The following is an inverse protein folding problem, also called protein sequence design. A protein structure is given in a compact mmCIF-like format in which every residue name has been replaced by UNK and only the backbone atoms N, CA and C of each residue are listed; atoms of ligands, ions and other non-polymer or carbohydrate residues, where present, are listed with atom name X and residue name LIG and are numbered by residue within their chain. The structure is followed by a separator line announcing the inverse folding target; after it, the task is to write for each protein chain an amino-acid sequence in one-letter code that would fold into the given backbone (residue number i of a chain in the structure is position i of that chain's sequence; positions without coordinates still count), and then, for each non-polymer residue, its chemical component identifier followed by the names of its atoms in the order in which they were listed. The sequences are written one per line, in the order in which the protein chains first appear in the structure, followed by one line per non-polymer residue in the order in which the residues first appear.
data_IF_834265528209
#
_entry.id   IF_834265528209
#
_cell.length_a   1.000
_cell.length_b   1.000
_cell.length_c   1.000
_cell.angle_alpha   90.00
_cell.angle_beta   90.00
_cell.angle_gamma   90.00
#
_symmetry.space_group_name_H-M   'P 1'
#
loop_
_entity.id
_entity.type
_entity.pdbx_description
1 polymer ?
#
# COMPACT_ATOMS: atom_id res chain seq x y z
N UNK A 1 -17.42 62.14 -63.73
CA UNK A 1 -17.99 61.51 -62.65
C UNK A 1 -17.76 59.73 -62.51
N UNK A 2 -17.84 59.17 -63.72
CA UNK A 2 -18.07 57.86 -63.81
C UNK A 2 -16.91 56.68 -63.62
N UNK A 3 -15.70 57.86 -63.91
CA UNK A 3 -14.69 57.08 -63.72
C UNK A 3 -14.13 56.96 -62.13
N UNK A 4 -14.60 57.58 -61.23
CA UNK A 4 -14.52 57.72 -59.62
C UNK A 4 -15.08 56.55 -58.87
N UNK A 5 -16.48 56.62 -59.51
CA UNK A 5 -16.86 55.88 -59.09
C UNK A 5 -16.90 54.52 -59.19
N UNK A 6 -16.50 53.58 -60.68
CA UNK A 6 -15.36 52.75 -61.09
C UNK A 6 -14.49 52.25 -60.14
N UNK A 7 -13.54 53.24 -59.87
CA UNK A 7 -12.28 53.07 -58.51
C UNK A 7 -12.67 52.93 -57.38
N UNK A 8 -13.90 53.16 -56.89
CA UNK A 8 -14.26 53.14 -55.59
C UNK A 8 -14.71 51.61 -55.55
N UNK A 9 -15.52 51.36 -56.77
CA UNK A 9 -15.87 49.71 -56.28
C UNK A 9 -14.84 48.83 -56.78
N UNK A 10 -13.78 49.37 -57.59
CA UNK A 10 -12.27 48.40 -57.30
C UNK A 10 -11.67 48.21 -56.31
N UNK A 11 -11.44 49.40 -55.37
CA UNK A 11 -10.86 49.59 -54.05
C UNK A 11 -11.68 48.77 -53.18
N UNK A 12 -12.83 48.41 -53.40
CA UNK A 12 -13.86 47.71 -52.10
C UNK A 12 -13.91 46.28 -52.45
N UNK A 13 -14.08 45.92 -53.82
CA UNK A 13 -13.26 44.95 -53.64
C UNK A 13 -12.39 43.72 -53.45
N UNK A 14 -11.02 44.82 -53.92
CA UNK A 14 -9.89 44.65 -53.64
C UNK A 14 -9.47 44.53 -51.90
N UNK A 15 -9.66 46.10 -51.72
CA UNK A 15 -10.34 45.51 -50.14
C UNK A 15 -10.63 43.92 -49.53
N UNK A 16 -11.98 44.07 -49.97
CA UNK A 16 -12.60 42.71 -49.28
C UNK A 16 -11.92 41.69 -49.37
N UNK A 17 -11.47 41.17 -50.63
CA UNK A 17 -10.37 40.07 -51.22
C UNK A 17 -9.20 40.22 -49.69
N UNK A 18 -8.54 41.05 -49.83
CA UNK A 18 -7.68 41.12 -48.84
C UNK A 18 -7.96 40.96 -47.50
N UNK A 19 -8.97 41.56 -47.02
CA UNK A 19 -9.51 40.74 -45.38
C UNK A 19 -9.54 39.20 -45.44
N UNK A 20 -10.23 38.63 -46.65
CA UNK A 20 -10.28 37.06 -46.23
C UNK A 20 -9.43 36.65 -46.73
N UNK A 21 -8.32 37.23 -47.07
CA UNK A 21 -6.64 36.15 -47.41
C UNK A 21 -6.17 36.58 -46.03
N UNK A 22 -6.25 37.55 -45.20
CA UNK A 22 -6.14 38.08 -43.68
C UNK A 22 -6.10 36.71 -42.72
N UNK A 23 -8.05 36.80 -42.87
CA UNK A 23 -8.73 35.78 -42.21
C UNK A 23 -8.27 34.43 -42.27
N UNK A 24 -8.39 34.28 -43.73
CA UNK A 24 -7.71 32.90 -43.81
C UNK A 24 -6.21 32.02 -43.61
N UNK A 25 -5.20 33.13 -43.78
CA UNK A 25 -4.16 32.96 -43.15
C UNK A 25 -3.99 32.96 -42.08
N UNK A 26 -4.44 33.82 -40.51
CA UNK A 26 -4.39 33.53 -39.90
C UNK A 26 -5.37 32.32 -39.13
N UNK A 27 -6.21 32.14 -39.68
CA UNK A 27 -6.90 30.74 -39.20
C UNK A 27 -5.92 29.79 -39.08
N UNK A 28 -5.25 29.61 -40.32
CA UNK A 28 -4.42 28.61 -40.63
C UNK A 28 -3.05 28.48 -39.48
N UNK A 29 -2.78 29.83 -39.00
CA UNK A 29 -1.83 30.07 -38.09
C UNK A 29 -1.96 29.49 -36.64
N UNK A 30 -3.27 30.37 -36.38
CA UNK A 30 -3.85 29.94 -35.15
C UNK A 30 -3.92 28.22 -35.30
N UNK A 31 -4.52 27.49 -35.82
CA UNK A 31 -4.58 26.07 -35.90
C UNK A 31 -3.53 25.13 -35.42
N UNK A 32 -2.50 25.52 -36.81
CA UNK A 32 -0.84 25.00 -36.37
C UNK A 32 -0.28 25.07 -35.12
N UNK A 33 -0.69 26.02 -34.54
CA UNK A 33 0.15 26.34 -33.02
C UNK A 33 -0.94 26.13 -32.00
N UNK A 34 -2.14 26.00 -32.07
CA UNK A 34 -3.08 24.97 -31.16
C UNK A 34 -2.40 23.60 -31.69
N UNK A 35 -2.69 22.81 -32.42
CA UNK A 35 -2.26 21.62 -32.76
C UNK A 35 -0.99 21.14 -32.32
N UNK A 36 0.36 22.45 -31.89
CA UNK A 36 1.36 21.79 -31.71
C UNK A 36 1.35 22.37 -29.99
N UNK A 37 0.58 22.78 -29.19
CA UNK A 37 0.54 22.66 -27.92
C UNK A 37 -0.20 21.52 -27.54
N UNK A 38 -1.72 20.87 -28.36
CA UNK A 38 -2.19 20.21 -28.15
C UNK A 38 -1.34 18.75 -28.50
N UNK A 39 -0.31 18.83 -28.96
CA UNK A 39 0.53 17.72 -29.12
C UNK A 39 1.64 17.27 -27.67
N UNK A 40 2.29 18.83 -27.67
CA UNK A 40 3.04 19.03 -26.18
C UNK A 40 2.18 18.57 -24.91
N UNK A 41 0.92 18.81 -25.26
CA UNK A 41 0.54 18.40 -23.57
C UNK A 41 0.26 17.00 -23.71
N UNK A 42 -0.40 16.51 -24.38
CA UNK A 42 -0.42 15.00 -24.72
C UNK A 42 0.70 14.02 -24.37
N UNK A 43 1.98 14.81 -25.23
CA UNK A 43 3.34 14.10 -24.62
C UNK A 43 3.59 14.54 -23.07
N UNK A 44 3.56 15.03 -22.55
CA UNK A 44 3.66 15.62 -21.06
C UNK A 44 2.57 14.91 -20.12
N UNK A 45 1.44 14.81 -20.35
CA UNK A 45 0.34 13.80 -19.95
C UNK A 45 1.02 12.45 -19.79
N UNK A 46 1.21 11.59 -21.11
CA UNK A 46 1.97 9.97 -21.42
C UNK A 46 3.56 10.33 -20.67
N UNK A 47 4.37 11.27 -20.14
CA UNK A 47 5.26 11.30 -19.67
C UNK A 47 4.67 11.35 -18.62
N UNK A 48 4.07 11.63 -18.03
CA UNK A 48 3.45 11.52 -16.30
C UNK A 48 2.57 10.51 -15.79
N UNK A 49 1.80 9.99 -16.66
CA UNK A 49 1.25 8.74 -16.46
C UNK A 49 2.49 7.33 -16.52
N UNK A 50 3.59 7.38 -17.10
CA UNK A 50 5.07 6.53 -17.04
C UNK A 50 5.64 6.61 -15.93
N UNK A 51 5.68 8.04 -15.64
CA UNK A 51 6.53 7.82 -14.27
C UNK A 51 5.36 7.06 -13.11
N UNK A 52 3.92 7.84 -12.93
CA UNK A 52 3.47 7.18 -12.42
C UNK A 52 3.23 5.69 -12.01
N UNK A 53 2.89 5.04 -13.28
CA UNK A 53 3.38 3.83 -13.43
C UNK A 53 4.62 3.05 -12.75
N UNK A 54 5.25 3.48 -13.36
CA UNK A 54 7.00 2.68 -12.76
C UNK A 54 6.66 2.68 -11.00
N UNK A 55 6.30 4.55 -10.61
CA UNK A 55 6.09 4.57 -9.18
C UNK A 55 5.33 3.49 -8.38
N UNK A 56 3.80 2.93 -9.08
CA UNK A 56 3.40 2.08 -8.58
C UNK A 56 4.02 0.96 -8.11
N UNK A 57 4.65 0.59 -9.47
CA UNK A 57 5.15 -0.91 -10.01
C UNK A 57 6.43 -1.23 -8.46
N UNK A 58 6.95 -0.03 -8.33
CA UNK A 58 8.28 -0.05 -7.36
C UNK A 58 7.42 -0.30 -5.38
N UNK A 59 6.49 0.53 -5.69
CA UNK A 59 5.57 -0.06 -4.32
C UNK A 59 5.58 -1.11 -4.19
N UNK A 60 4.57 -1.70 -5.24
CA UNK A 60 4.11 -3.19 -5.21
C UNK A 60 5.18 -4.51 -5.14
N UNK A 61 6.55 -4.10 -5.82
CA UNK A 61 7.64 -4.80 -5.42
C UNK A 61 7.94 -4.44 -4.05
N UNK A 62 8.27 -3.60 -3.51
CA UNK A 62 8.55 -3.02 -2.10
C UNK A 62 7.31 -4.12 -1.28
N UNK A 63 6.33 -3.80 -1.54
CA UNK A 63 5.31 -4.34 -0.32
C UNK A 63 5.26 -6.36 -0.74
N UNK A 64 5.63 -6.61 -1.88
CA UNK A 64 6.51 -8.23 -2.42
C UNK A 64 7.80 -8.17 -0.92
N UNK A 65 8.34 -7.93 -1.14
CA UNK A 65 9.87 -7.99 -0.55
C UNK A 65 9.20 -7.93 0.82
N UNK A 66 8.94 -7.29 1.49
CA UNK A 66 8.45 -6.93 2.35
C UNK A 66 7.74 -8.40 3.32
N UNK A 67 6.47 -8.88 2.62
CA UNK A 67 5.65 -9.54 2.72
C UNK A 67 6.63 -10.91 3.07
N UNK A 68 7.41 -10.93 2.11
CA UNK A 68 8.41 -12.32 2.01
C UNK A 68 9.47 -12.27 3.32
N UNK A 69 9.83 -10.90 3.34
CA UNK A 69 11.00 -11.15 4.71
C UNK A 69 9.75 -11.11 6.16
N UNK A 70 8.95 -10.97 5.97
CA UNK A 70 7.66 -11.01 7.00
C UNK A 70 7.03 -12.60 7.27
N UNK A 71 7.32 -13.11 6.24
CA UNK A 71 6.59 -14.47 6.16
C UNK A 71 7.24 -15.64 7.02
N UNK A 72 8.11 -15.71 7.12
CA UNK A 72 8.98 -16.72 8.07
C UNK A 72 8.68 -16.31 9.93
N UNK A 73 8.22 -14.95 9.91
CA UNK A 73 8.12 -14.76 11.58
C UNK A 73 6.63 -14.73 11.29
N UNK A 74 5.56 -14.80 10.69
CA UNK A 74 4.20 -14.85 10.53
C UNK A 74 3.99 -16.22 10.99
N UNK A 75 5.07 -17.08 9.82
CA UNK A 75 4.57 -18.75 9.68
C UNK A 75 4.96 -19.08 11.67
N UNK A 76 6.49 -19.08 11.86
CA UNK A 76 6.74 -19.60 13.66
C UNK A 76 5.62 -19.23 14.27
N UNK A 77 5.06 -17.32 14.66
CA UNK A 77 4.11 -16.83 15.78
C UNK A 77 2.48 -17.28 15.39
N UNK A 78 2.25 -17.63 14.17
CA UNK A 78 1.12 -19.27 14.30
C UNK A 78 1.30 -20.40 14.53
N UNK A 79 2.57 -20.80 14.34
CA UNK A 79 2.97 -22.33 14.39
C UNK A 79 3.23 -22.81 16.29
N UNK A 80 3.75 -21.61 16.46
CA UNK A 80 4.10 -21.65 18.41
C UNK A 80 2.25 -21.43 18.78
N UNK A 81 1.92 -20.45 18.25
CA UNK A 81 0.60 -20.11 19.07
C UNK A 81 -0.73 -21.47 19.05
N UNK A 82 -0.56 -21.82 17.55
CA UNK A 82 -1.20 -23.10 17.35
C UNK A 82 -0.95 -24.40 17.92
N UNK A 83 0.36 -24.44 18.39
CA UNK A 83 0.81 -26.01 19.10
C UNK A 83 0.82 -25.30 20.57
N UNK A 84 0.80 -24.50 20.88
CA UNK A 84 0.22 -24.12 22.35
C UNK A 84 -1.23 -24.29 22.78
N UNK A 85 -2.07 -23.56 21.66
CA UNK A 85 -3.14 -24.05 21.70
C UNK A 85 -4.07 -25.64 21.89
N UNK A 86 -3.05 -26.20 21.05
CA UNK A 86 -3.09 -27.89 20.59
C UNK A 86 -3.15 -28.40 22.03
N UNK A 87 -1.05 -28.29 22.80
CA UNK A 87 -1.00 -29.07 24.29
C UNK A 87 -1.96 -28.74 25.19
N UNK A 88 -2.77 -27.45 25.05
CA UNK A 88 -3.25 -26.75 26.40
C UNK A 88 -2.68 -26.13 27.28
N UNK A 89 -1.67 -25.93 26.71
CA UNK A 89 -0.52 -24.99 27.46
C UNK A 89 -1.25 -23.41 27.68
N UNK A 90 -2.05 -22.76 27.28
CA UNK A 90 -2.33 -21.55 27.27
C UNK A 90 -3.74 -21.42 28.20
N UNK A 91 -3.54 -20.95 29.25
CA UNK A 91 -5.10 -19.91 30.26
C UNK A 91 -5.46 -19.20 29.26
N UNK A 92 -6.72 -19.25 30.07
CA UNK A 92 -7.44 -18.44 29.47
C UNK A 92 -6.89 -16.69 29.31
N UNK A 93 -6.41 -16.52 30.39
CA UNK A 93 -5.58 -15.11 30.63
C UNK A 93 -4.41 -14.76 30.31
N UNK A 94 -3.64 -16.12 29.25
CA UNK A 94 -2.75 -16.17 28.57
C UNK A 94 -3.14 -15.43 27.24
N UNK A 95 -4.66 -16.07 27.11
CA UNK A 95 -5.31 -16.27 25.42
C UNK A 95 -5.57 -14.48 25.59
N UNK A 96 -6.11 -13.84 26.79
CA UNK A 96 -6.45 -12.74 26.67
C UNK A 96 -5.53 -11.55 26.54
N UNK A 97 -4.36 -11.80 27.08
CA UNK A 97 -2.99 -10.84 27.33
C UNK A 97 -2.28 -11.32 25.90
N UNK A 98 -2.08 -12.51 25.05
CA UNK A 98 -2.06 -12.27 24.08
C UNK A 98 -2.27 -11.42 23.09
N UNK A 99 -3.97 -11.43 22.86
CA UNK A 99 -5.10 -10.84 21.63
C UNK A 99 -4.57 -9.39 22.32
N UNK A 100 -4.62 -8.80 23.43
CA UNK A 100 -4.17 -7.29 23.77
C UNK A 100 -2.96 -6.91 22.89
N UNK A 101 -1.64 -7.60 23.39
CA UNK A 101 -0.61 -7.64 22.84
C UNK A 101 -0.84 -7.39 21.17
N UNK A 102 -1.17 -8.00 20.34
CA UNK A 102 -1.48 -7.69 19.04
C UNK A 102 -2.26 -7.08 18.58
N UNK A 103 -3.44 -6.44 19.36
CA UNK A 103 -4.14 -5.80 19.21
C UNK A 103 -3.36 -3.69 19.45
N UNK A 104 -2.43 -4.01 20.16
CA UNK A 104 -1.33 -3.11 20.49
C UNK A 104 -0.75 -2.97 19.48
N UNK A 105 -0.29 -3.84 18.82
CA UNK A 105 0.71 -3.72 18.16
C UNK A 105 0.07 -3.48 16.56
N UNK A 106 -1.14 -3.87 16.36
CA UNK A 106 -2.07 -3.29 15.04
C UNK A 106 -2.52 -2.16 15.38
N UNK A 107 -2.38 -0.89 16.20
CA UNK A 107 -2.62 0.51 16.60
C UNK A 107 -4.37 0.70 16.27
N UNK A 108 -4.13 1.53 15.02
CA UNK A 108 -5.84 2.03 14.55
C UNK A 108 -5.91 0.81 13.70
N UNK A 109 -5.63 -0.18 13.24
CA UNK A 109 -5.86 -1.39 12.28
C UNK A 109 -6.88 -2.26 13.29
N UNK A 110 -6.69 -2.11 14.78
CA UNK A 110 -6.91 -3.31 15.40
C UNK A 110 -8.44 -3.27 15.46
N UNK A 111 -9.15 -2.26 15.18
CA UNK A 111 -11.02 -1.62 15.06
C UNK A 111 -11.60 -2.90 13.61
N UNK A 112 -10.94 -3.38 12.58
CA UNK A 112 -11.25 -4.17 11.68
C UNK A 112 -11.68 -5.36 12.23
N UNK A 113 -10.89 -5.87 12.99
CA UNK A 113 -10.96 -7.21 14.07
C UNK A 113 -11.89 -6.82 15.44
N UNK A 114 -12.43 -5.78 15.59
CA UNK A 114 -13.22 -5.72 17.00
C UNK A 114 -14.63 -5.78 16.53
N UNK A 115 -14.86 -5.35 15.12
CA UNK A 115 -16.35 -5.11 14.27
C UNK A 115 -17.15 -6.81 13.88
N UNK A 116 -15.97 -7.64 13.43
CA UNK A 116 -16.24 -9.34 13.37
C UNK A 116 -16.39 -9.88 14.18
N UNK A 117 -17.66 -11.13 13.61
CA UNK A 117 -18.36 -11.97 14.46
C UNK A 117 -17.11 -12.85 14.10
N UNK A 118 -16.47 -13.25 15.81
CA UNK A 118 -15.61 -14.03 16.12
C UNK A 118 -16.27 -15.58 16.83
N UNK A 119 -15.74 -16.38 16.50
CA UNK A 119 -16.25 -17.62 17.29
C UNK A 119 -15.70 -17.92 18.66
N UNK A 120 -14.75 -17.35 19.21
CA UNK A 120 -13.87 -17.18 20.28
C UNK A 120 -12.39 -16.91 20.15
N UNK A 121 -12.13 -16.36 20.71
CA UNK A 121 -10.55 -15.34 20.89
C UNK A 121 -9.67 -15.43 20.27
N UNK A 122 -9.82 -16.97 20.15
CA UNK A 122 -8.54 -18.00 19.09
C UNK A 122 -8.48 -17.88 17.62
N UNK A 123 -9.90 -17.90 17.20
CA UNK A 123 -10.19 -17.59 16.26
C UNK A 123 -9.77 -16.12 15.35
N UNK A 124 -9.94 -14.92 16.56
CA UNK A 124 -9.60 -13.85 16.29
C UNK A 124 -8.40 -13.60 16.35
N UNK A 125 -7.43 -14.11 17.41
CA UNK A 125 -5.98 -14.25 17.39
C UNK A 125 -5.39 -14.39 16.04
N UNK A 126 -6.07 -15.95 15.63
CA UNK A 126 -5.26 -16.61 13.92
C UNK A 126 -5.63 -15.41 13.33
N UNK A 127 -6.94 -14.54 12.91
CA UNK A 127 -7.06 -13.67 12.32
C UNK A 127 -6.25 -12.29 12.21
N UNK A 128 -6.37 -12.23 13.22
CA UNK A 128 -5.10 -10.93 13.86
C UNK A 128 -3.69 -11.13 13.05
N UNK A 129 -3.08 -12.20 13.56
CA UNK A 129 -1.77 -12.59 13.20
C UNK A 129 -1.66 -12.66 11.58
N UNK A 130 -2.37 -12.69 10.48
CA UNK A 130 -2.70 -12.80 9.68
C UNK A 130 -3.13 -11.18 8.75
N UNK A 131 -2.44 -10.20 10.19
CA UNK A 131 -2.39 -8.70 9.57
C UNK A 131 -1.08 -8.45 8.83
N UNK A 132 -1.46 -7.77 7.55
CA UNK A 132 -0.69 -7.24 6.93
C UNK A 132 0.00 -5.92 7.85
N UNK A 133 -0.40 -5.67 8.76
CA UNK A 133 -0.29 -4.25 9.89
C UNK A 133 0.97 -5.30 10.50
N UNK A 134 1.29 -5.81 10.99
CA UNK A 134 2.06 -6.25 12.07
C UNK A 134 3.32 -6.56 11.16
N UNK A 135 4.53 -5.58 11.84
CA UNK A 135 5.89 -6.03 11.79
C UNK A 135 6.23 -6.94 11.97
N UNK A 136 8.17 -7.27 11.76
CA UNK A 136 8.83 -8.10 12.00
C UNK A 136 9.32 -8.10 13.61
N UNK A 137 9.16 -6.72 14.19
CA UNK A 137 9.29 -6.50 15.50
C UNK A 137 8.06 -7.13 16.28
N UNK A 138 6.88 -6.94 15.85
CA UNK A 138 5.49 -7.28 16.49
C UNK A 138 5.84 -8.96 16.78
N UNK A 139 5.70 -9.49 15.22
CA UNK A 139 5.94 -11.14 15.88
C UNK A 139 7.19 -11.25 16.41
N UNK A 140 8.23 -11.03 16.51
CA UNK A 140 9.35 -11.49 17.55
C UNK A 140 8.86 -10.79 18.80
N UNK A 141 8.34 -9.87 18.79
CA UNK A 141 7.47 -9.90 20.50
C UNK A 141 6.61 -10.95 20.67
N UNK A 142 5.60 -11.30 19.53
CA UNK A 142 4.53 -12.68 19.71
C UNK A 142 5.19 -14.05 19.97
N UNK A 143 6.61 -14.33 19.43
CA UNK A 143 6.90 -15.40 19.68
C UNK A 143 7.27 -15.28 20.58
N UNK A 144 8.21 -14.13 21.51
CA UNK A 144 8.42 -14.51 23.06
C UNK A 144 8.27 -14.43 23.56
N UNK A 145 6.54 -13.75 23.86
CA UNK A 145 5.17 -14.31 24.70
C UNK A 145 4.86 -15.51 24.34
N UNK A 146 4.46 -16.11 23.38
CA UNK A 146 3.94 -17.49 23.31
C UNK A 146 4.90 -18.19 23.70
N UNK A 147 6.33 -18.13 23.44
CA UNK A 147 7.07 -19.32 24.27
C UNK A 147 7.45 -18.63 25.56
N UNK A 148 7.52 -17.80 26.05
CA UNK A 148 7.16 -17.89 28.00
C UNK A 148 6.19 -18.32 28.12
N UNK A 149 5.13 -18.40 27.61
CA UNK A 149 3.62 -19.15 28.35
C UNK A 149 4.16 -20.61 28.17
N UNK A 150 4.83 -21.48 27.21
CA UNK A 150 5.18 -22.64 26.90
C UNK A 150 5.93 -23.31 28.13
N UNK A 151 6.90 -22.38 28.70
CA UNK A 151 7.84 -22.35 29.54
C UNK A 151 7.33 -22.42 31.38
N UNK A 152 6.18 -21.36 31.27
CA UNK A 152 6.04 -21.35 32.64
C UNK A 152 4.65 -22.67 32.40
N UNK A 153 4.03 -23.32 31.81
CA UNK A 153 3.63 -24.83 31.93
C UNK A 153 4.43 -25.89 32.04
N UNK A 154 5.75 -26.01 31.54
CA UNK A 154 6.55 -26.89 31.90
C UNK A 154 7.47 -26.65 33.32
N UNK A 155 6.96 -25.59 33.95
CA UNK A 155 7.74 -25.43 35.27
C UNK A 155 6.80 -26.33 36.60
N UNK A 156 6.11 -26.82 36.06
CA UNK A 156 5.48 -28.36 37.23
C UNK A 156 6.56 -29.64 37.49
N UNK A 157 6.99 -29.98 36.21
CA UNK A 157 7.94 -31.34 36.10
C UNK A 157 8.93 -31.10 35.26
N UNK A 158 10.06 -30.39 36.11
CA UNK A 158 11.30 -31.06 35.67
C UNK A 158 12.72 -30.75 37.27
N UNK A 159 12.45 -31.65 38.10
CA UNK A 159 13.99 -31.66 38.54
C UNK A 159 14.84 -30.69 38.76
N UNK A 160 15.40 -30.14 39.54
CA UNK A 160 16.51 -30.52 40.23
C UNK A 160 17.73 -31.14 39.44
N UNK A 161 18.29 -29.99 38.26
CA UNK A 161 19.87 -30.62 38.22
C UNK A 161 20.70 -30.09 39.10
N UNK A 162 21.22 -30.73 39.82
CA UNK A 162 22.65 -30.62 40.88
C UNK A 162 23.35 -30.45 39.68
N UNK A 163 23.88 -28.84 39.81
CA UNK A 163 25.59 -28.40 39.80
C UNK A 163 26.41 -28.53 40.50
N UNK A 164 26.39 -29.96 41.10
CA UNK A 164 27.67 -30.02 42.02
C UNK A 164 28.30 -31.70 41.67
N UNK A 165 28.74 -32.19 40.09
CA UNK A 165 29.22 -33.25 40.40
C UNK A 165 29.54 -33.59 39.17
N UNK A 166 30.58 -33.10 38.30
CA UNK A 166 31.70 -33.36 37.45
C UNK A 166 32.67 -32.44 36.64
N UNK A 167 32.90 -32.51 37.70
CA UNK A 167 34.57 -31.75 37.07
C UNK A 167 36.00 -32.48 38.57
N UNK A 168 36.40 -33.35 38.86
CA UNK A 168 37.31 -33.82 39.23
C UNK A 168 38.17 -33.92 38.27
#
# INVERSE_FOLDING_TARGET
MENLLTKLMIYSVVGTLAIAFIKIGSFYLLHRLTKEKAYQNISKEKLKALKDKKVKQQLELEDILLRKEVEPYYLQAKNLFNNAMKSGNLTREQILYLEKIISESLGEYAHDYMTRHYKNNCHKIYSMLMSSHLSIDDFKRIIQLVKSFEAQGEGLYLTVIDEKELTK
#
